data_IF_554250857719
#
_entry.id   IF_554250857719
#
_cell.length_a   1.000
_cell.length_b   1.000
_cell.length_c   1.000
_cell.angle_alpha   90.00
_cell.angle_beta   90.00
_cell.angle_gamma   90.00
#
_symmetry.space_group_name_H-M   'P 1'
#
loop_
_entity.id
_entity.type
_entity.pdbx_description
1 polymer ?
#
# COMPACT_ATOMS: atom_id res chain seq x y z
N UNK A 1 19.83 -8.61 44.70
CA UNK A 1 20.59 -8.67 43.67
C UNK A 1 19.75 -8.96 42.73
N UNK A 2 19.87 -8.34 41.74
CA UNK A 2 19.10 -8.68 40.61
C UNK A 2 19.42 -8.97 39.19
N UNK A 3 18.58 -10.13 38.31
CA UNK A 3 19.17 -10.57 37.75
C UNK A 3 19.57 -10.37 36.26
N UNK A 4 20.52 -10.00 35.83
CA UNK A 4 20.99 -9.21 34.45
C UNK A 4 20.36 -9.43 33.21
N UNK A 5 19.54 -10.78 33.49
CA UNK A 5 19.33 -11.07 31.85
C UNK A 5 17.64 -11.18 32.12
N UNK A 6 16.62 -10.22 31.98
CA UNK A 6 15.19 -10.18 32.08
C UNK A 6 14.64 -11.55 30.94
N UNK A 7 14.21 -12.01 32.64
CA UNK A 7 13.52 -13.47 32.37
C UNK A 7 12.17 -12.63 31.97
N UNK A 8 11.42 -12.62 30.79
CA UNK A 8 10.35 -12.10 29.98
C UNK A 8 9.25 -13.02 31.02
N UNK A 9 8.64 -12.54 31.89
CA UNK A 9 7.51 -12.68 32.28
C UNK A 9 6.18 -12.65 31.49
N UNK A 10 6.15 -14.06 31.02
CA UNK A 10 5.31 -14.27 30.46
C UNK A 10 4.02 -14.47 31.16
N UNK A 11 3.28 -14.01 30.64
CA UNK A 11 1.80 -13.73 31.35
C UNK A 11 1.20 -15.13 31.68
N UNK A 12 1.85 -16.19 32.47
CA UNK A 12 0.73 -17.42 32.70
C UNK A 12 -0.40 -17.52 33.25
N UNK A 13 -0.99 -17.42 32.23
CA UNK A 13 -2.60 -17.58 32.60
C UNK A 13 -3.26 -18.59 33.25
N UNK A 14 -3.32 -18.71 34.35
CA UNK A 14 -3.71 -19.83 35.18
C UNK A 14 -4.71 -21.06 34.44
N UNK A 15 -4.47 -22.19 34.40
CA UNK A 15 -4.93 -22.84 34.14
C UNK A 15 -6.08 -23.83 34.74
N UNK A 16 -7.55 -22.94 34.62
CA UNK A 16 -8.33 -23.20 35.76
C UNK A 16 -9.16 -24.27 35.11
N UNK A 17 -8.97 -24.99 35.75
CA UNK A 17 -9.99 -26.48 35.68
C UNK A 17 -11.09 -26.05 35.46
N UNK A 18 -12.29 -27.12 34.77
CA UNK A 18 -13.55 -27.48 35.06
C UNK A 18 -14.42 -26.27 34.72
N UNK A 19 -15.31 -26.62 33.52
CA UNK A 19 -16.45 -26.99 33.41
C UNK A 19 -17.28 -27.75 32.54
N UNK A 20 -17.61 -28.41 31.83
CA UNK A 20 -18.51 -29.13 31.08
C UNK A 20 -19.86 -28.26 31.31
N UNK A 21 -20.59 -27.94 29.91
CA UNK A 21 -21.88 -27.86 29.68
C UNK A 21 -21.77 -28.30 28.26
N UNK A 22 -22.94 -29.39 28.23
CA UNK A 22 -23.88 -29.72 26.99
C UNK A 22 -23.78 -28.44 25.90
N UNK A 23 -23.74 -28.85 24.67
CA UNK A 23 -24.36 -28.37 23.76
C UNK A 23 -26.45 -28.75 23.42
N UNK A 24 -26.17 -27.74 24.11
CA UNK A 24 -28.06 -27.49 23.29
C UNK A 24 -27.98 -26.97 21.83
N UNK A 25 -29.08 -27.69 21.09
CA UNK A 25 -29.48 -27.16 19.91
C UNK A 25 -30.06 -25.90 19.83
N UNK A 26 -29.39 -25.57 18.27
CA UNK A 26 -30.76 -24.05 17.78
C UNK A 26 -30.16 -23.98 16.43
N UNK A 27 -30.48 -25.60 15.45
CA UNK A 27 -30.32 -25.46 14.17
C UNK A 27 -31.94 -24.38 13.78
N UNK A 28 -32.57 -23.45 13.74
CA UNK A 28 -33.36 -23.19 12.91
C UNK A 28 -32.79 -22.28 11.65
N UNK A 29 -33.26 -23.27 10.82
CA UNK A 29 -33.08 -22.79 8.98
C UNK A 29 -34.06 -21.57 8.70
N UNK A 30 -33.35 -20.52 8.12
CA UNK A 30 -34.11 -19.36 7.39
C UNK A 30 -33.70 -19.46 5.79
N UNK A 31 -35.21 -20.37 5.44
CA UNK A 31 -35.60 -20.07 4.11
C UNK A 31 -35.73 -18.84 3.73
N UNK A 32 -35.36 -17.87 2.88
CA UNK A 32 -35.73 -17.05 2.23
C UNK A 32 -36.11 -16.88 0.64
N UNK A 33 -37.33 -17.49 0.17
CA UNK A 33 -37.52 -17.73 -1.30
C UNK A 33 -38.51 -16.38 -1.47
N UNK A 34 -38.13 -15.98 -2.64
CA UNK A 34 -39.16 -14.57 -3.03
C UNK A 34 -39.30 -13.24 -2.91
N UNK A 35 -38.99 -12.89 -4.10
CA UNK A 35 -40.12 -12.15 -4.45
C UNK A 35 -39.46 -10.85 -5.93
N UNK A 36 -39.77 -11.25 -7.29
CA UNK A 36 -39.94 -10.85 -8.11
C UNK A 36 -39.36 -9.44 -9.12
N UNK A 37 -39.60 -9.72 -10.24
CA UNK A 37 -39.34 -9.02 -11.66
C UNK A 37 -39.97 -7.71 -11.72
N UNK A 38 -39.57 -6.57 -12.01
CA UNK A 38 -39.88 -5.21 -12.55
C UNK A 38 -38.90 -5.31 -14.18
N UNK A 39 -40.16 -5.16 -15.00
CA UNK A 39 -39.50 -4.78 -16.57
C UNK A 39 -40.52 -3.58 -17.16
N UNK A 40 -40.11 -2.80 -18.28
CA UNK A 40 -40.79 -1.51 -18.78
C UNK A 40 -39.54 -0.64 -19.19
N UNK A 41 -38.83 -0.70 -20.32
CA UNK A 41 -39.46 -0.03 -21.50
C UNK A 41 -39.05 1.60 -21.20
N UNK A 42 -38.99 2.64 -22.45
CA UNK A 42 -38.47 2.36 -23.74
C UNK A 42 -38.76 4.30 -24.55
N UNK A 43 -37.78 4.03 -25.31
CA UNK A 43 -38.08 5.15 -26.62
C UNK A 43 -37.78 6.89 -26.23
N UNK A 44 -36.87 7.10 -27.38
CA UNK A 44 -37.18 8.24 -28.05
C UNK A 44 -36.28 9.49 -27.52
N UNK A 45 -35.42 9.94 -28.69
CA UNK A 45 -35.13 10.71 -30.02
C UNK A 45 -36.69 11.86 -30.29
N UNK A 46 -35.65 13.14 -30.55
CA UNK A 46 -35.75 14.04 -31.34
C UNK A 46 -34.45 14.55 -31.31
N UNK A 47 -33.86 15.13 -32.90
CA UNK A 47 -33.05 15.68 -33.49
C UNK A 47 -33.69 17.14 -33.79
N UNK A 48 -33.02 18.30 -33.77
CA UNK A 48 -33.30 19.50 -34.75
C UNK A 48 -32.21 20.04 -35.08
N UNK A 49 -32.23 20.57 -36.30
CA UNK A 49 -31.05 21.28 -36.97
C UNK A 49 -31.69 22.67 -37.20
N UNK A 50 -30.30 23.76 -37.07
CA UNK A 50 -30.42 25.25 -37.37
C UNK A 50 -29.49 25.84 -37.97
N UNK A 51 -29.70 26.96 -38.60
CA UNK A 51 -28.97 27.39 -39.95
C UNK A 51 -28.65 28.80 -39.34
N UNK A 52 -27.62 28.90 -40.25
CA UNK A 52 -26.85 30.30 -40.14
C UNK A 52 -26.60 30.99 -39.48
N UNK A 53 -25.32 32.59 -39.80
CA UNK A 53 -24.89 32.86 -40.53
C UNK A 53 -23.34 33.05 -40.56
N UNK A 54 -22.81 33.21 -41.47
CA UNK A 54 -20.75 33.50 -41.64
C UNK A 54 -20.52 34.82 -41.25
N UNK A 55 -19.49 34.94 -40.65
CA UNK A 55 -18.94 35.96 -40.34
C UNK A 55 -17.25 35.87 -40.36
N UNK A 56 -16.15 37.34 -40.32
CA UNK A 56 -15.14 37.37 -41.24
C UNK A 56 -13.99 36.43 -40.58
N UNK A 57 -12.75 35.63 -41.12
CA UNK A 57 -12.21 35.60 -40.82
C UNK A 57 -10.96 36.10 -40.32
N UNK A 58 -11.11 36.00 -38.63
CA UNK A 58 -9.83 36.73 -37.93
C UNK A 58 -9.45 35.24 -37.23
N UNK A 59 -7.66 35.55 -37.87
CA UNK A 59 -6.56 34.30 -37.17
C UNK A 59 -7.27 34.01 -35.30
N UNK A 60 -7.86 33.14 -35.38
CA UNK A 60 -7.86 32.37 -34.15
C UNK A 60 -6.78 31.49 -33.92
N UNK A 61 -6.23 31.49 -32.73
CA UNK A 61 -5.35 30.29 -32.03
C UNK A 61 -5.54 29.58 -31.74
N UNK A 62 -5.43 28.15 -32.33
CA UNK A 62 -6.25 26.98 -32.54
C UNK A 62 -6.45 26.33 -30.97
N UNK A 63 -6.60 26.66 -30.32
CA UNK A 63 -6.50 26.41 -28.71
C UNK A 63 -7.77 26.63 -27.69
N UNK A 64 -8.56 27.29 -28.30
CA UNK A 64 -9.69 27.93 -27.34
C UNK A 64 -10.93 27.46 -27.63
N UNK A 65 -11.10 26.44 -28.75
CA UNK A 65 -12.41 25.89 -29.54
C UNK A 65 -13.18 25.10 -28.11
N UNK A 66 -12.72 24.28 -27.42
CA UNK A 66 -12.89 23.30 -26.63
C UNK A 66 -14.10 23.82 -25.15
N UNK A 67 -13.47 25.72 -25.18
CA UNK A 67 -14.38 26.35 -23.91
C UNK A 67 -15.40 26.73 -24.08
N UNK A 68 -16.24 26.96 -25.81
CA UNK A 68 -17.43 27.56 -26.01
C UNK A 68 -18.80 26.47 -26.54
N UNK A 69 -18.30 25.15 -25.16
CA UNK A 69 -19.55 24.22 -25.90
C UNK A 69 -20.25 24.22 -24.43
N UNK A 70 -19.60 24.68 -23.29
CA UNK A 70 -20.64 24.85 -22.16
C UNK A 70 -20.85 25.69 -21.37
N UNK A 71 -21.84 26.61 -22.35
CA UNK A 71 -22.65 27.54 -21.68
C UNK A 71 -24.31 27.89 -21.58
N UNK A 72 -24.61 26.91 -22.34
CA UNK A 72 -26.38 25.80 -23.14
C UNK A 72 -26.75 25.60 -21.93
N UNK A 73 -26.68 24.83 -20.54
CA UNK A 73 -27.61 24.43 -19.90
C UNK A 73 -27.79 25.43 -18.69
N UNK A 74 -28.82 25.13 -18.25
CA UNK A 74 -29.76 26.34 -17.17
C UNK A 74 -28.55 26.08 -15.75
N UNK A 75 -27.91 26.45 -15.86
CA UNK A 75 -27.22 25.55 -14.25
C UNK A 75 -27.67 26.53 -13.02
N UNK A 76 -28.19 26.30 -12.40
CA UNK A 76 -28.83 26.48 -10.91
C UNK A 76 -26.91 27.16 -10.58
N UNK A 77 -27.17 28.70 -10.04
CA UNK A 77 -26.58 29.21 -10.17
C UNK A 77 -25.30 29.11 -8.59
N UNK A 78 -24.54 27.92 -9.25
CA UNK A 78 -23.28 27.50 -8.36
C UNK A 78 -22.41 28.68 -8.18
N UNK A 79 -22.16 29.02 -6.82
CA UNK A 79 -20.32 30.16 -7.19
C UNK A 79 -19.66 29.95 -7.11
N UNK A 80 -18.86 30.02 -8.21
CA UNK A 80 -17.65 28.98 -8.14
C UNK A 80 -16.21 29.94 -8.32
N UNK A 81 -16.60 30.41 -7.20
CA UNK A 81 -15.53 31.35 -6.77
C UNK A 81 -14.77 30.72 -5.68
N UNK A 82 -13.63 30.34 -5.60
CA UNK A 82 -12.39 30.28 -4.01
C UNK A 82 -11.62 31.15 -3.89
N UNK A 83 -11.11 31.55 -2.56
CA UNK A 83 -9.84 32.34 -2.41
C UNK A 83 -8.42 31.43 -2.19
N UNK A 84 -8.01 31.55 -3.02
CA UNK A 84 -5.83 31.00 -2.83
C UNK A 84 -5.46 32.18 -2.72
N UNK A 85 -4.58 32.24 -1.88
CA UNK A 85 -3.86 32.98 -1.06
C UNK A 85 -4.08 34.66 -0.91
N UNK A 86 -4.97 34.65 -0.59
CA UNK A 86 -5.94 35.95 -0.28
C UNK A 86 -6.71 36.53 -1.65
N UNK A 87 -6.39 35.37 -2.94
CA UNK A 87 -7.43 36.33 -4.32
C UNK A 87 -8.29 35.43 -4.48
N UNK A 88 -9.25 36.25 -4.89
CA UNK A 88 -10.60 35.51 -5.46
C UNK A 88 -10.39 35.07 -6.19
N UNK A 89 -10.05 33.93 -6.72
CA UNK A 89 -10.16 32.80 -8.06
C UNK A 89 -11.35 31.91 -8.58
N UNK A 90 -11.29 31.58 -9.67
CA UNK A 90 -12.68 30.52 -10.14
C UNK A 90 -11.71 29.24 -9.84
N UNK A 91 -12.66 28.25 -9.77
CA UNK A 91 -12.24 26.75 -9.08
C UNK A 91 -11.51 26.24 -10.35
N UNK A 92 -12.29 26.85 -11.31
CA UNK A 92 -11.52 26.07 -12.89
C UNK A 92 -10.31 26.61 -13.09
N UNK A 93 -9.88 28.08 -12.83
CA UNK A 93 -8.41 28.99 -12.81
C UNK A 93 -7.47 28.18 -11.95
N UNK A 94 -7.80 27.95 -10.31
CA UNK A 94 -7.34 27.51 -9.64
C UNK A 94 -6.66 26.45 -9.67
N UNK A 95 -7.46 25.34 -10.90
CA UNK A 95 -7.17 23.96 -10.99
C UNK A 95 -5.87 23.80 -12.10
N UNK A 96 -6.34 24.89 -13.17
CA UNK A 96 -5.62 24.93 -13.96
C UNK A 96 -3.86 25.48 -14.02
N UNK A 97 -4.07 26.48 -12.44
CA UNK A 97 -2.41 26.94 -12.46
C UNK A 97 -2.01 25.89 -11.25
N UNK A 98 -2.96 24.76 -10.48
CA UNK A 98 -2.72 23.97 -10.03
C UNK A 98 -1.83 22.20 -10.89
N UNK A 99 -2.60 22.18 -12.21
CA UNK A 99 -2.24 21.13 -12.95
C UNK A 99 -0.95 21.64 -13.67
N UNK A 100 -0.79 22.93 -14.37
CA UNK A 100 0.43 23.65 -15.13
C UNK A 100 1.35 23.33 -14.31
N UNK A 101 1.69 23.29 -13.42
CA UNK A 101 3.28 22.99 -12.78
C UNK A 101 3.16 21.26 -12.45
N UNK A 102 2.64 20.47 -13.02
CA UNK A 102 2.21 19.02 -13.22
C UNK A 102 2.43 18.15 -15.07
N UNK A 103 2.13 19.24 -15.69
CA UNK A 103 2.10 19.11 -17.30
C UNK A 103 3.21 20.10 -18.01
N UNK A 104 4.22 20.40 -17.25
CA UNK A 104 5.62 20.23 -17.60
C UNK A 104 6.49 19.18 -17.74
N UNK A 105 5.78 18.24 -18.33
CA UNK A 105 6.51 16.85 -18.67
C UNK A 105 7.28 17.15 -19.51
N UNK A 106 8.64 17.47 -19.49
CA UNK A 106 9.48 17.99 -20.51
C UNK A 106 9.57 17.61 -21.56
N UNK A 107 9.20 18.34 -23.02
CA UNK A 107 9.34 17.99 -24.51
C UNK A 107 10.24 17.57 -24.59
N UNK A 108 10.91 16.75 -24.03
CA UNK A 108 11.86 15.36 -24.74
C UNK A 108 11.38 14.44 -25.41
N UNK A 109 9.90 14.02 -25.33
CA UNK A 109 9.08 12.80 -26.03
C UNK A 109 9.26 13.18 -27.41
N UNK A 110 9.39 14.67 -27.75
CA UNK A 110 9.62 15.05 -28.96
C UNK A 110 10.91 14.49 -30.09
N UNK A 111 12.29 14.60 -28.96
CA UNK A 111 13.41 14.60 -29.38
C UNK A 111 13.49 13.41 -29.26
N UNK A 112 12.90 12.16 -28.32
CA UNK A 112 12.73 10.77 -28.32
C UNK A 112 12.42 10.04 -29.82
N UNK A 113 11.17 10.72 -29.92
CA UNK A 113 10.60 10.02 -31.61
C UNK A 113 11.52 10.49 -32.69
N UNK A 114 11.77 11.67 -32.92
CA UNK A 114 13.27 11.76 -33.79
C UNK A 114 14.77 10.99 -33.57
N UNK A 115 14.69 10.12 -32.23
CA UNK A 115 15.69 9.78 -32.01
C UNK A 115 15.13 7.90 -32.30
N UNK A 116 13.92 7.62 -32.46
CA UNK A 116 13.54 6.35 -32.51
C UNK A 116 13.88 5.05 -31.53
N UNK A 117 13.78 6.10 -30.49
CA UNK A 117 13.99 5.82 -28.83
C UNK A 117 12.77 5.22 -28.83
N UNK A 118 12.22 3.23 -28.86
CA UNK A 118 11.10 2.72 -28.64
C UNK A 118 10.77 2.83 -27.17
N UNK A 119 9.71 3.44 -27.16
CA UNK A 119 8.61 4.41 -26.12
C UNK A 119 8.74 3.06 -25.06
N UNK A 120 8.37 1.90 -24.97
CA UNK A 120 8.19 1.03 -24.32
C UNK A 120 9.52 -0.76 -24.83
N UNK A 121 10.30 -0.73 -24.07
CA UNK A 121 11.00 -2.09 -24.71
C UNK A 121 11.79 -2.48 -23.64
N UNK A 122 11.75 -4.04 -22.99
CA UNK A 122 12.52 -4.51 -22.06
C UNK A 122 13.97 -4.76 -22.82
N UNK A 123 15.33 -4.37 -22.37
CA UNK A 123 16.10 -4.64 -23.20
C UNK A 123 17.81 -4.45 -21.93
N UNK A 124 17.06 -5.05 -20.79
CA UNK A 124 18.57 -5.86 -20.08
C UNK A 124 19.29 -6.86 -20.83
N UNK A 125 20.51 -6.36 -22.13
CA UNK A 125 21.81 -7.47 -22.76
C UNK A 125 22.82 -6.66 -21.95
N UNK A 126 23.66 -6.65 -21.70
CA UNK A 126 24.81 -6.78 -20.75
C UNK A 126 25.20 -8.37 -20.51
N UNK A 127 25.55 -8.95 -21.61
CA UNK A 127 26.31 -10.45 -20.81
C UNK A 127 27.75 -10.36 -19.84
N UNK A 128 27.73 -10.06 -18.86
CA UNK A 128 28.81 -10.46 -17.91
C UNK A 128 28.60 -11.18 -16.77
N UNK A 129 28.85 -12.36 -17.55
CA UNK A 129 29.50 -13.38 -16.38
C UNK A 129 29.73 -12.89 -14.96
N UNK A 130 28.96 -13.23 -13.80
CA UNK A 130 29.64 -13.25 -12.78
C UNK A 130 28.77 -13.40 -11.93
N UNK A 131 28.78 -14.77 -10.91
CA UNK A 131 27.79 -15.53 -9.93
C UNK A 131 27.16 -15.11 -9.24
N UNK A 132 25.98 -14.67 -9.16
CA UNK A 132 25.87 -14.36 -7.75
C UNK A 132 24.12 -14.74 -7.68
N UNK A 133 23.82 -15.85 -7.34
CA UNK A 133 22.45 -16.38 -6.81
C UNK A 133 21.47 -15.97 -5.80
N UNK A 134 21.16 -14.79 -5.90
CA UNK A 134 19.89 -14.54 -5.14
C UNK A 134 19.35 -13.09 -5.66
N UNK A 135 18.19 -13.48 -6.50
CA UNK A 135 16.62 -13.17 -6.75
C UNK A 135 16.13 -13.76 -7.69
N UNK A 136 14.92 -14.34 -6.76
CA UNK A 136 13.96 -15.03 -6.91
C UNK A 136 13.54 -13.92 -8.39
N UNK A 137 12.98 -14.46 -9.55
CA UNK A 137 12.66 -13.37 -10.52
C UNK A 137 11.36 -14.18 -10.43
N UNK A 138 10.51 -12.98 -10.15
CA UNK A 138 9.56 -13.27 -10.11
C UNK A 138 8.96 -11.44 -11.17
N UNK A 139 8.55 -11.75 -12.34
CA UNK A 139 8.82 -10.40 -13.25
C UNK A 139 7.50 -10.11 -13.06
N UNK A 140 7.02 -9.21 -12.27
CA UNK A 140 5.46 -8.04 -12.25
C UNK A 140 6.45 -6.95 -11.62
N UNK A 141 6.17 -6.29 -12.84
CA UNK A 141 5.91 -4.97 -13.38
C UNK A 141 6.01 -3.85 -11.57
N UNK A 142 7.23 -4.02 -11.28
CA UNK A 142 7.31 -2.91 -10.03
C UNK A 142 8.13 -1.38 -10.38
N UNK A 143 7.34 -0.96 -11.28
CA UNK A 143 7.17 0.51 -11.29
C UNK A 143 7.30 0.86 -10.13
N UNK A 144 6.80 0.62 -9.31
CA UNK A 144 5.79 1.59 -8.29
C UNK A 144 7.30 1.14 -6.68
N UNK A 145 8.01 0.78 -7.18
CA UNK A 145 8.95 1.03 -5.91
C UNK A 145 8.88 -0.10 -4.96
N UNK A 146 9.39 -0.43 -3.74
CA UNK A 146 9.20 -1.52 -2.65
C UNK A 146 7.69 -1.71 -2.10
N UNK A 147 7.16 -2.96 -1.57
CA UNK A 147 5.70 -3.03 -1.52
C UNK A 147 5.94 -3.62 -0.27
N UNK A 148 5.19 -3.39 1.08
CA UNK A 148 4.98 -3.77 2.06
C UNK A 148 3.76 -4.92 1.57
N UNK A 149 3.80 -6.75 2.04
CA UNK A 149 3.06 -7.06 2.02
C UNK A 149 2.32 -7.81 3.06
N UNK A 150 1.30 -8.53 3.16
CA UNK A 150 0.48 -9.48 4.52
C UNK A 150 2.03 -10.14 4.49
N UNK A 151 2.19 -10.80 5.55
CA UNK A 151 3.15 -11.49 5.97
C UNK A 151 4.87 -11.46 5.84
N UNK A 152 5.21 -10.75 5.63
CA UNK A 152 6.12 -9.70 5.56
C UNK A 152 6.70 -8.88 7.00
N UNK A 153 8.05 -9.56 7.62
CA UNK A 153 8.78 -8.67 8.67
C UNK A 153 9.02 -7.63 8.32
N UNK A 154 8.40 -6.85 9.75
CA UNK A 154 8.61 -5.15 10.16
C UNK A 154 9.57 -4.96 11.56
N UNK A 155 10.16 -4.08 11.55
CA UNK A 155 10.43 -3.21 13.00
C UNK A 155 10.25 -2.39 12.99
N UNK A 156 9.71 -2.43 14.23
CA UNK A 156 8.52 -1.27 15.46
C UNK A 156 9.88 -0.71 16.74
N UNK A 157 9.55 0.30 17.15
CA UNK A 157 9.87 0.56 18.28
C UNK A 157 8.85 0.55 18.93
N UNK A 158 8.59 -0.48 20.55
CA UNK A 158 7.75 -0.69 21.45
C UNK A 158 8.03 -0.01 22.52
N UNK A 159 6.99 0.16 23.13
CA UNK A 159 7.16 1.25 24.99
C UNK A 159 6.55 0.06 25.74
N UNK A 160 7.67 -0.56 26.49
CA UNK A 160 7.20 -1.78 27.77
C UNK A 160 7.97 -0.77 29.02
N UNK A 161 6.59 -0.20 29.80
CA UNK A 161 7.05 0.93 30.33
C UNK A 161 7.43 1.92 30.08
N UNK A 162 8.67 2.35 30.76
CA UNK A 162 9.68 3.09 30.68
C UNK A 162 11.03 2.85 29.58
N UNK A 163 11.19 1.86 29.00
CA UNK A 163 11.68 1.00 28.07
C UNK A 163 11.70 1.31 27.04
N UNK A 164 12.18 1.79 25.74
CA UNK A 164 11.82 1.42 24.34
C UNK A 164 12.85 1.00 24.10
N UNK A 165 12.03 -0.22 23.27
CA UNK A 165 13.09 -1.47 22.38
C UNK A 165 12.34 -1.83 21.16
N UNK A 166 13.54 -1.85 20.59
CA UNK A 166 12.86 -2.36 18.76
C UNK A 166 13.05 -3.85 18.98
N UNK A 167 11.50 -4.03 17.92
CA UNK A 167 10.54 -5.49 17.95
C UNK A 167 10.64 -5.79 16.60
N UNK A 168 10.05 -7.04 16.43
CA UNK A 168 10.26 -7.41 14.73
C UNK A 168 9.14 -8.12 14.88
N UNK A 169 8.57 -7.81 14.04
CA UNK A 169 6.88 -8.64 14.10
C UNK A 169 6.55 -8.98 12.66
N UNK A 170 5.68 -9.60 12.55
CA UNK A 170 5.24 -10.22 10.92
C UNK A 170 3.84 -9.09 10.58
N UNK A 171 3.93 -8.83 9.68
CA UNK A 171 2.11 -7.81 9.30
C UNK A 171 1.43 -8.55 9.17
N UNK A 172 0.19 -8.40 9.67
CA UNK A 172 -1.09 -9.06 9.68
C UNK A 172 -1.98 -9.05 8.78
N UNK A 173 -2.21 -7.52 8.71
CA UNK A 173 -3.26 -7.24 7.72
C UNK A 173 -2.86 -5.57 7.78
N UNK A 174 -3.22 -5.09 6.02
CA UNK A 174 -2.69 -3.69 5.55
C UNK A 174 -4.11 -2.95 5.66
N UNK A 175 -3.98 -1.29 6.14
CA UNK A 175 -5.08 -0.42 5.63
C UNK A 175 -4.54 0.30 5.08
N UNK A 176 -5.41 1.19 4.17
CA UNK A 176 -5.15 2.17 3.85
C UNK A 176 -6.39 3.28 3.69
N UNK A 177 -6.74 4.67 3.94
CA UNK A 177 -7.62 5.43 3.82
C UNK A 177 -8.55 4.46 4.51
N UNK A 178 -9.99 4.67 3.25
CA UNK A 178 -11.03 3.70 3.26
C UNK A 178 -11.19 2.24 3.20
N UNK A 179 -9.98 1.96 2.72
CA UNK A 179 -9.49 0.32 2.44
C UNK A 179 -9.25 -0.41 3.76
N UNK A 180 -10.08 -1.20 4.17
CA UNK A 180 -9.46 -2.35 5.42
C UNK A 180 -9.11 -3.41 5.21
N UNK A 181 -8.69 -4.43 4.20
CA UNK A 181 -8.06 -5.33 4.00
C UNK A 181 -7.31 -4.95 2.62
N UNK A 182 -5.82 -4.74 2.72
CA UNK A 182 -5.06 -5.11 1.48
C UNK A 182 -4.33 -5.97 1.65
N UNK A 183 -3.77 -6.62 0.38
CA UNK A 183 -3.13 -7.54 0.70
C UNK A 183 -0.73 -6.65 0.79
N UNK A 184 -1.02 -6.15 0.33
CA UNK A 184 0.22 -5.06 -0.23
C UNK A 184 -0.05 -3.66 -0.04
N UNK A 185 0.71 -3.07 0.41
CA UNK A 185 0.73 -1.50 0.35
C UNK A 185 2.05 -0.86 0.13
N UNK A 186 2.63 0.14 -1.05
CA UNK A 186 3.87 0.83 -1.46
C UNK A 186 4.40 1.18 -0.24
N UNK A 187 5.78 0.89 -0.14
CA UNK A 187 6.59 1.40 1.30
C UNK A 187 6.43 3.23 1.72
N UNK A 188 6.19 3.64 0.01
CA UNK A 188 6.38 5.33 0.15
C UNK A 188 4.48 5.74 0.96
N UNK A 189 4.02 4.88 0.80
CA UNK A 189 2.57 4.93 1.08
C UNK A 189 2.52 5.06 2.83
N UNK A 190 3.45 4.38 2.97
CA UNK A 190 3.37 4.28 5.01
C UNK A 190 3.91 5.13 5.64
N UNK A 191 4.38 6.39 5.08
CA UNK A 191 4.53 7.51 5.69
C UNK A 191 2.97 8.57 5.61
N UNK A 192 2.16 8.01 5.11
CA UNK A 192 0.58 8.55 5.17
C UNK A 192 -0.26 8.23 6.53
N UNK A 193 -0.57 9.55 7.10
CA UNK A 193 -1.35 9.63 8.42
C UNK A 193 -2.38 8.53 8.77
N UNK A 194 -3.20 7.92 7.05
CA UNK A 194 -3.92 6.78 6.89
C UNK A 194 -3.33 5.71 6.50
N UNK A 195 -2.53 5.17 6.53
CA UNK A 195 -1.93 4.24 6.70
C UNK A 195 -1.70 3.37 8.21
N UNK A 196 -2.67 2.13 8.30
CA UNK A 196 -2.29 1.55 9.44
C UNK A 196 -1.88 0.20 9.06
N UNK A 197 -1.34 -0.69 10.24
CA UNK A 197 -1.06 -1.23 9.99
C UNK A 197 -1.35 -2.39 11.19
N UNK A 198 -1.50 -3.86 11.14
CA UNK A 198 -1.72 -4.98 12.59
C UNK A 198 -0.54 -5.70 11.76
N UNK A 199 0.25 -5.55 13.34
CA UNK A 199 0.97 -6.53 13.18
C UNK A 199 1.19 -7.63 14.47
N UNK A 200 2.27 -8.69 14.46
CA UNK A 200 2.54 -9.87 15.57
C UNK A 200 3.62 -9.91 16.09
N UNK A 201 4.13 -9.40 17.17
CA UNK A 201 5.91 -9.51 17.90
C UNK A 201 6.42 -10.89 17.04
N UNK A 202 7.17 -11.25 17.00
CA UNK A 202 8.23 -12.25 16.43
C UNK A 202 8.83 -12.22 17.83
N UNK A 203 9.20 -13.57 18.30
CA UNK A 203 10.07 -14.07 19.32
C UNK A 203 11.42 -14.31 18.80
N UNK A 204 12.30 -13.53 18.81
CA UNK A 204 13.67 -13.80 18.33
C UNK A 204 14.61 -14.79 19.64
N UNK A 205 15.06 -15.54 18.76
CA UNK A 205 16.24 -16.16 19.88
C UNK A 205 17.81 -16.37 19.31
N UNK A 206 18.73 -16.21 19.97
CA UNK A 206 20.32 -16.44 19.27
C UNK A 206 20.03 -17.54 17.84
N UNK A 207 20.77 -17.56 17.21
CA UNK A 207 20.73 -17.95 15.86
C UNK A 207 21.69 -18.90 16.43
N UNK A 208 21.94 -20.51 16.40
CA UNK A 208 22.48 -21.73 16.42
C UNK A 208 23.15 -22.15 15.06
N UNK A 209 24.15 -22.88 15.40
CA UNK A 209 24.80 -23.25 14.32
C UNK A 209 23.82 -24.13 12.67
N UNK A 210 22.78 -24.64 13.55
CA UNK A 210 21.85 -25.83 12.92
C UNK A 210 21.02 -24.78 12.49
N UNK A 211 21.09 -23.74 12.54
CA UNK A 211 19.75 -22.44 12.03
C UNK A 211 20.10 -21.73 10.87
N UNK A 212 21.58 -21.63 11.25
CA UNK A 212 22.76 -20.53 10.25
C UNK A 212 24.26 -21.20 9.70
N UNK A 213 24.63 -22.32 9.48
CA UNK A 213 26.23 -22.51 9.32
C UNK A 213 26.95 -21.64 8.82
N UNK A 214 26.64 -20.88 8.28
CA UNK A 214 27.12 -19.45 8.11
C UNK A 214 27.74 -18.37 9.16
N UNK A 215 27.00 -18.51 10.00
CA UNK A 215 27.30 -17.66 11.45
C UNK A 215 27.44 -16.14 10.88
N UNK A 216 26.57 -15.41 10.17
CA UNK A 216 26.88 -14.50 9.62
C UNK A 216 25.52 -13.93 10.49
N UNK A 217 24.50 -14.11 10.82
CA UNK A 217 23.17 -14.22 12.03
C UNK A 217 23.44 -14.26 12.80
N UNK A 218 23.07 -13.14 13.73
CA UNK A 218 23.41 -13.53 15.35
C UNK A 218 21.69 -13.70 15.90
N UNK A 219 20.68 -13.73 15.05
CA UNK A 219 19.60 -13.46 15.66
C UNK A 219 18.66 -14.52 14.81
N UNK A 220 17.50 -15.13 14.79
CA UNK A 220 16.50 -16.36 14.07
C UNK A 220 15.38 -16.16 14.90
N UNK A 221 14.04 -16.41 14.09
CA UNK A 221 12.99 -16.59 14.55
C UNK A 221 12.52 -17.43 15.01
N UNK A 222 12.03 -18.07 16.63
CA UNK A 222 11.96 -19.00 17.35
C UNK A 222 10.58 -19.90 16.68
N UNK A 223 9.56 -19.09 15.43
CA UNK A 223 8.33 -19.82 15.23
C UNK A 223 7.58 -19.44 16.38
N UNK A 224 7.13 -18.93 16.81
CA UNK A 224 6.73 -17.87 18.54
C UNK A 224 6.57 -16.81 17.75
N UNK A 225 5.48 -16.74 18.30
CA UNK A 225 4.10 -15.44 18.01
C UNK A 225 4.27 -14.86 19.84
N UNK A 226 4.08 -13.30 19.91
CA UNK A 226 4.55 -12.92 20.93
C UNK A 226 2.99 -12.23 20.70
N UNK A 227 2.75 -10.86 21.15
CA UNK A 227 2.02 -9.46 21.05
C UNK A 227 1.35 -9.42 19.98
N UNK A 228 0.14 -8.83 19.71
CA UNK A 228 -0.60 -8.14 18.83
C UNK A 228 -0.73 -7.10 19.19
N UNK A 229 -0.15 -6.13 17.89
CA UNK A 229 -0.23 -4.69 17.84
C UNK A 229 -0.65 -4.60 16.77
N UNK A 230 -2.45 -3.93 17.42
CA UNK A 230 -3.06 -3.33 16.26
C UNK A 230 -3.28 -2.18 16.04
N UNK A 231 -3.82 -1.50 14.96
CA UNK A 231 -3.63 -0.32 14.64
C UNK A 231 -2.77 1.02 14.78
N UNK A 232 -1.54 -0.06 14.23
CA UNK A 232 -0.39 1.09 14.07
C UNK A 232 -0.03 1.82 13.26
N UNK A 233 0.44 3.18 13.47
CA UNK A 233 0.40 3.80 12.41
C UNK A 233 1.25 3.68 11.62
N UNK A 234 1.48 3.78 9.95
CA UNK A 234 2.23 3.07 8.97
C UNK A 234 3.92 3.21 9.32
N UNK A 235 3.72 4.98 9.51
CA UNK A 235 5.39 5.62 9.84
C UNK A 235 6.29 5.19 10.80
N UNK A 236 5.68 4.06 11.55
CA UNK A 236 6.61 3.87 12.99
C UNK A 236 7.29 2.44 12.59
N UNK A 237 6.67 1.54 11.66
CA UNK A 237 6.58 0.40 10.48
C UNK A 237 7.54 0.62 9.61
N UNK A 238 8.43 -0.07 10.14
CA UNK A 238 9.86 -0.35 9.24
C UNK A 238 10.10 -1.54 8.61
N UNK A 239 10.16 -2.03 7.08
CA UNK A 239 10.03 -2.52 6.40
C UNK A 239 11.41 -3.46 6.34
N UNK A 240 11.24 -4.76 6.36
CA UNK A 240 12.58 -5.85 6.77
C UNK A 240 12.46 -6.44 5.66
N UNK A 241 14.03 -6.99 4.80
CA UNK A 241 14.16 -8.15 3.75
C UNK A 241 15.05 -9.39 4.95
N UNK A 242 14.63 -9.93 5.89
CA UNK A 242 15.68 -10.50 6.48
C UNK A 242 16.08 -11.97 5.43
N UNK A 243 17.07 -12.80 5.77
CA UNK A 243 17.66 -14.17 5.07
C UNK A 243 16.42 -15.02 5.80
N UNK A 244 16.02 -16.13 4.76
CA UNK A 244 15.68 -16.95 5.07
C UNK A 244 15.78 -18.25 4.90
N UNK A 245 16.55 -19.22 6.00
CA UNK A 245 16.87 -20.40 5.96
C UNK A 245 16.11 -21.34 6.13
N UNK A 246 15.85 -22.29 5.26
CA UNK A 246 14.90 -23.25 4.85
C UNK A 246 15.94 -25.16 5.14
N UNK A 247 16.43 -24.52 6.16
CA UNK A 247 17.56 -25.92 6.28
C UNK A 247 16.63 -27.18 6.85
N UNK A 248 15.80 -26.66 7.53
CA UNK A 248 14.25 -27.75 7.92
C UNK A 248 13.44 -27.44 7.52
N UNK A 249 12.87 -28.86 6.14
CA UNK A 249 12.00 -28.95 5.45
C UNK A 249 10.32 -28.36 6.05
N UNK A 250 10.18 -27.83 5.48
CA UNK A 250 8.55 -27.56 5.59
C UNK A 250 8.79 -25.81 6.96
N UNK A 251 9.63 -25.54 7.11
CA UNK A 251 10.09 -24.78 8.35
C UNK A 251 11.07 -23.31 7.98
N UNK A 252 10.48 -22.54 7.34
CA UNK A 252 11.46 -21.50 6.75
C UNK A 252 11.29 -20.13 7.86
N UNK A 253 12.69 -20.11 8.16
CA UNK A 253 13.19 -19.48 9.39
C UNK A 253 13.74 -18.17 8.84
N UNK A 254 13.21 -16.78 10.23
CA UNK A 254 13.93 -15.40 9.49
C UNK A 254 15.66 -15.43 10.19
N UNK A 255 16.26 -15.36 9.31
CA UNK A 255 17.64 -14.83 10.23
C UNK A 255 17.69 -13.28 9.87
N UNK A 256 18.41 -12.83 10.83
CA UNK A 256 18.30 -11.59 11.56
C UNK A 256 20.27 -11.38 11.83
N UNK A 257 20.97 -10.36 11.54
CA UNK A 257 22.03 -9.76 11.29
C UNK A 257 21.68 -8.56 13.01
N UNK A 258 22.25 -8.93 13.90
CA UNK A 258 22.04 -7.89 14.89
C UNK A 258 22.88 -6.43 14.66
N UNK A 259 23.90 -6.40 14.04
CA UNK A 259 24.42 -4.96 13.09
C UNK A 259 23.53 -4.39 12.79
N UNK A 260 22.95 -5.00 11.76
CA UNK A 260 21.88 -4.18 10.88
C UNK A 260 20.45 -4.03 12.18
N UNK A 261 19.66 -4.45 12.50
CA UNK A 261 18.94 -4.36 13.32
C UNK A 261 19.28 -3.11 14.20
N UNK A 262 20.43 -2.77 14.69
CA UNK A 262 20.40 -1.64 15.40
C UNK A 262 20.78 0.18 14.57
N UNK A 263 21.12 -0.12 13.32
CA UNK A 263 21.03 0.53 12.19
C UNK A 263 19.70 1.46 11.68
N UNK A 264 18.39 0.29 12.05
CA UNK A 264 17.02 1.23 11.93
C UNK A 264 16.60 2.08 12.17
#
# INVERSE_FOLDING_TARGET
MLSLLGTLLVNQRDQEHDNKDNTDDFASSFDREGLEDIPSDAMQNTSNAQTTPSLPLTYMHDGDLEDAIADEMPRNNVNSTIIVQGQKTSKAKALRHQMASRTTQSSTDRLRRVQNIPCFGPTSAGPTESDSWSSSITPYDNTLGPTLHVGNPVALLVQCGTLVILAVAQVNRLRFASQSNLDKLPVHLLADPTAKVDCQLLCLVPATVEDDPTRVHDWCWSMQMEANCENVDGRYVHSLNPAISILRPGKPTFLFEGSFLVTL
#
